data_IF_638072580183
#
_entry.id   IF_638072580183
#
_cell.length_a   1.000
_cell.length_b   1.000
_cell.length_c   1.000
_cell.angle_alpha   90.00
_cell.angle_beta   90.00
_cell.angle_gamma   90.00
#
_symmetry.space_group_name_H-M   'P 1'
#
loop_
_entity.id
_entity.type
_entity.pdbx_description
1 polymer ?
#
# COMPACT_ATOMS: atom_id res chain seq x y z
N UNK A 1 50.17 36.75 -7.58
CA UNK A 1 49.16 37.14 -6.38
C UNK A 1 49.32 35.43 -5.41
N UNK A 2 50.44 34.57 -4.87
CA UNK A 2 49.98 33.66 -4.04
C UNK A 2 49.40 33.18 -2.81
N UNK A 3 48.19 32.93 -3.06
CA UNK A 3 47.32 32.73 -1.81
C UNK A 3 47.44 31.43 -1.00
N UNK A 4 48.49 31.78 0.16
CA UNK A 4 48.62 30.51 0.80
C UNK A 4 47.42 30.11 1.73
N UNK A 5 46.24 29.40 1.84
CA UNK A 5 45.02 29.53 2.89
C UNK A 5 45.85 27.79 3.41
N UNK A 6 46.11 28.37 4.50
CA UNK A 6 46.27 26.96 5.73
C UNK A 6 44.84 26.51 5.73
N UNK A 7 44.69 25.00 4.98
CA UNK A 7 43.76 24.18 5.18
C UNK A 7 43.80 23.38 6.70
N UNK A 8 42.65 23.92 7.67
CA UNK A 8 42.83 22.79 8.88
C UNK A 8 42.72 21.85 8.71
N UNK A 9 43.48 20.53 8.60
CA UNK A 9 43.95 19.22 8.07
C UNK A 9 43.72 18.18 9.36
N UNK A 10 42.48 18.62 10.73
CA UNK A 10 42.10 18.19 11.09
C UNK A 10 40.45 17.99 10.93
N UNK A 11 40.04 16.42 10.38
CA UNK A 11 38.41 16.27 10.27
C UNK A 11 37.99 14.98 11.29
N UNK A 12 37.33 15.67 12.05
CA UNK A 12 36.29 14.70 12.93
C UNK A 12 35.24 14.07 11.96
N UNK A 13 35.28 12.76 11.78
CA UNK A 13 34.63 11.69 11.27
C UNK A 13 33.78 10.88 12.51
N UNK A 14 32.51 11.28 12.89
CA UNK A 14 31.68 10.98 13.75
C UNK A 14 30.34 10.10 13.19
N UNK A 15 30.29 10.27 11.99
CA UNK A 15 28.66 9.48 11.21
C UNK A 15 29.44 9.19 9.63
N UNK A 16 28.48 8.17 9.33
CA UNK A 16 28.92 7.83 7.66
C UNK A 16 28.51 8.64 6.91
N UNK A 17 27.68 9.49 7.05
CA UNK A 17 27.50 10.51 6.36
C UNK A 17 28.56 11.64 5.75
N UNK A 18 29.83 11.56 7.37
CA UNK A 18 30.74 12.45 7.06
C UNK A 18 31.95 11.67 5.94
N UNK A 19 31.37 10.44 5.97
CA UNK A 19 32.48 9.90 4.95
C UNK A 19 32.77 10.43 3.31
N UNK A 20 31.28 11.39 3.01
CA UNK A 20 31.42 11.85 2.14
C UNK A 20 32.20 13.54 1.57
N UNK A 21 32.35 14.10 3.30
CA UNK A 21 33.24 15.03 3.44
C UNK A 21 34.86 14.56 3.13
N UNK A 22 34.93 13.50 4.00
CA UNK A 22 36.41 12.71 3.94
C UNK A 22 36.53 12.91 1.91
N UNK A 23 35.97 12.26 0.98
CA UNK A 23 36.29 12.23 -0.22
C UNK A 23 36.73 13.57 -0.82
N UNK A 24 36.01 14.54 -0.29
CA UNK A 24 36.18 15.84 -1.04
C UNK A 24 37.62 16.18 -0.60
N UNK A 25 37.75 15.91 0.77
CA UNK A 25 39.10 16.28 1.48
C UNK A 25 40.41 15.60 0.92
N UNK A 26 40.18 14.24 0.42
CA UNK A 26 41.39 13.74 -0.61
C UNK A 26 41.77 13.98 -1.46
N UNK A 27 40.55 14.46 -2.24
CA UNK A 27 40.67 14.68 -3.97
C UNK A 27 41.34 16.26 -3.72
N UNK A 28 40.77 17.25 -3.27
CA UNK A 28 41.53 18.49 -2.99
C UNK A 28 42.78 18.41 -2.72
N UNK A 29 43.46 17.56 -1.86
CA UNK A 29 44.96 17.42 -1.05
C UNK A 29 45.45 16.38 -2.24
N UNK A 30 44.92 16.01 -3.07
CA UNK A 30 45.74 14.88 -3.95
C UNK A 30 46.09 13.40 -3.08
N UNK A 31 45.47 13.15 -1.85
CA UNK A 31 45.96 12.27 -1.45
C UNK A 31 45.35 10.66 -1.44
N UNK A 32 46.24 10.01 -1.12
CA UNK A 32 46.18 8.84 -1.45
C UNK A 32 44.79 8.19 -0.83
N UNK A 33 44.33 6.90 -1.28
CA UNK A 33 43.07 6.26 -1.28
C UNK A 33 42.80 6.22 0.92
N UNK A 34 41.96 6.38 1.48
CA UNK A 34 41.98 6.30 2.41
C UNK A 34 41.99 4.64 3.30
N UNK A 35 42.36 3.99 4.21
CA UNK A 35 41.92 2.77 5.01
C UNK A 35 40.52 2.45 5.52
N UNK A 36 39.71 1.63 4.43
CA UNK A 36 38.63 1.92 4.83
C UNK A 36 38.17 0.82 5.76
N UNK A 37 39.27 -0.54 5.80
CA UNK A 37 39.11 -1.07 7.46
C UNK A 37 39.02 -0.73 8.59
N UNK A 38 40.16 0.32 8.39
CA UNK A 38 40.82 1.09 9.84
C UNK A 38 39.62 1.89 10.34
N UNK A 39 39.03 2.79 9.40
CA UNK A 39 37.64 3.34 9.39
C UNK A 39 36.27 2.54 10.19
N UNK A 40 36.47 1.48 9.31
CA UNK A 40 34.98 0.53 9.65
C UNK A 40 35.22 -0.12 11.14
N UNK A 41 36.26 0.01 11.33
CA UNK A 41 36.87 -0.41 13.40
C UNK A 41 36.27 1.21 13.59
N UNK A 42 36.58 2.23 13.54
CA UNK A 42 36.61 3.19 14.19
C UNK A 42 35.11 3.50 14.42
N UNK A 43 34.70 3.40 12.88
CA UNK A 43 32.38 3.99 12.87
C UNK A 43 32.11 2.37 13.16
N UNK A 44 32.18 1.58 13.57
CA UNK A 44 31.90 0.09 14.15
C UNK A 44 31.12 -0.55 12.92
N UNK A 45 31.56 -0.37 11.16
CA UNK A 45 30.57 -0.49 10.58
C UNK A 45 31.12 -1.37 9.32
N UNK A 46 31.00 -2.29 8.69
CA UNK A 46 31.68 -2.69 7.60
C UNK A 46 32.07 -2.37 6.30
N UNK A 47 33.40 -2.91 6.20
CA UNK A 47 34.35 -1.66 5.17
C UNK A 47 33.61 -1.57 3.65
N UNK A 48 32.95 -2.35 3.07
CA UNK A 48 31.89 -2.40 1.92
C UNK A 48 31.35 -1.09 2.29
N UNK A 49 30.51 -0.39 3.26
CA UNK A 49 29.28 -0.03 3.55
C UNK A 49 30.16 1.50 3.98
N UNK A 50 31.56 1.26 4.66
CA UNK A 50 32.07 2.68 4.43
C UNK A 50 32.53 3.03 3.30
N UNK A 51 32.93 1.72 2.33
CA UNK A 51 33.23 2.32 0.84
C UNK A 51 32.13 2.86 0.14
N UNK A 52 31.06 2.57 -0.05
CA UNK A 52 30.16 2.58 -0.69
C UNK A 52 29.42 3.83 -0.25
N UNK A 53 29.67 4.28 1.28
CA UNK A 53 29.35 6.32 1.80
C UNK A 53 30.63 6.83 0.87
N UNK A 54 31.61 6.48 1.14
CA UNK A 54 32.65 7.08 0.65
C UNK A 54 32.53 7.87 -0.86
N UNK A 55 32.04 6.50 -1.78
CA UNK A 55 31.53 6.62 -3.39
C UNK A 55 30.63 7.31 -3.07
N UNK A 56 29.96 7.39 -2.73
CA UNK A 56 28.56 8.37 -2.31
C UNK A 56 27.32 7.41 -3.40
N UNK A 57 27.72 6.44 -3.13
CA UNK A 57 26.58 5.20 -3.97
C UNK A 57 25.20 4.98 -2.95
N UNK A 58 24.38 5.96 -2.01
CA UNK A 58 24.08 5.54 -1.00
C UNK A 58 22.64 4.95 -0.89
N UNK A 59 22.01 5.72 -2.34
CA UNK A 59 20.93 4.96 -2.27
C UNK A 59 20.55 4.75 -3.76
N UNK A 60 19.88 3.26 -3.47
CA UNK A 60 19.09 2.52 -4.44
C UNK A 60 17.64 2.64 -4.12
N UNK A 61 16.69 3.49 -4.65
CA UNK A 61 15.57 3.19 -4.91
C UNK A 61 15.25 2.63 -5.34
N UNK A 62 14.09 1.44 -4.13
CA UNK A 62 13.82 -0.01 -4.99
C UNK A 62 12.36 0.06 -5.36
N UNK A 63 12.05 -0.01 -6.64
CA UNK A 63 10.50 0.41 -7.12
C UNK A 63 9.76 -0.49 -6.79
N UNK A 64 8.60 0.12 -6.27
CA UNK A 64 7.37 -0.49 -5.53
C UNK A 64 6.94 -1.72 -6.59
N UNK A 65 7.01 -3.41 -5.97
CA UNK A 65 6.44 -4.16 -7.11
C UNK A 65 4.98 -4.36 -6.88
N UNK A 66 4.38 -4.22 -7.98
CA UNK A 66 2.91 -3.88 -8.79
C UNK A 66 2.30 -5.05 -8.23
N UNK A 67 1.03 -5.10 -7.81
CA UNK A 67 0.12 -5.86 -7.18
C UNK A 67 -0.52 -7.07 -8.26
N UNK A 68 -0.92 -8.59 -7.69
CA UNK A 68 -1.62 -8.68 -8.76
C UNK A 68 -3.12 -8.25 -8.69
N UNK A 69 -3.42 -7.12 -8.14
CA UNK A 69 -4.57 -6.93 -7.93
C UNK A 69 -4.78 -5.69 -8.14
N UNK A 70 -3.90 -4.90 -8.14
CA UNK A 70 -3.45 -3.52 -9.52
C UNK A 70 -3.87 -3.94 -10.94
N UNK A 71 -3.99 -4.80 -11.32
CA UNK A 71 -4.27 -5.13 -12.77
C UNK A 71 -6.18 -5.00 -12.40
N UNK A 72 -6.74 -4.95 -11.69
CA UNK A 72 -8.21 -5.67 -11.42
C UNK A 72 -8.86 -3.89 -10.95
N UNK A 73 -8.06 -2.88 -11.00
CA UNK A 73 -8.62 -1.97 -9.92
C UNK A 73 -9.56 -1.40 -10.80
N UNK A 74 -9.55 -0.98 -12.35
CA UNK A 74 -10.65 -0.45 -12.71
C UNK A 74 -11.98 -1.35 -13.15
N UNK A 75 -11.84 -2.67 -13.44
CA UNK A 75 -12.67 -3.61 -13.07
C UNK A 75 -13.59 -3.56 -12.11
N UNK A 76 -13.20 -3.70 -10.56
CA UNK A 76 -13.29 -3.65 -9.35
C UNK A 76 -14.43 -2.10 -9.13
N UNK A 77 -13.73 -1.05 -9.79
CA UNK A 77 -14.23 0.34 -10.07
C UNK A 77 -16.26 0.55 -10.60
N UNK A 78 -15.60 -0.61 -12.00
CA UNK A 78 -16.79 -0.72 -12.77
C UNK A 78 -17.94 -1.34 -11.65
N UNK A 79 -17.50 -2.72 -11.42
CA UNK A 79 -18.69 -3.40 -10.75
C UNK A 79 -18.99 -2.88 -8.81
N UNK A 80 -18.54 -1.67 -8.48
CA UNK A 80 -19.06 -1.19 -7.41
C UNK A 80 -19.97 0.23 -8.21
N UNK A 81 -19.76 0.75 -9.11
CA UNK A 81 -20.13 1.97 -9.47
C UNK A 81 -21.91 1.66 -9.67
N UNK A 82 -22.61 2.68 -9.15
CA UNK A 82 -23.47 3.03 -9.03
C UNK A 82 -25.09 2.60 -10.26
N UNK A 83 -23.93 2.75 -11.50
CA UNK A 83 -24.09 2.24 -12.79
C UNK A 83 -24.86 1.24 -13.07
N UNK A 84 -24.25 0.01 -12.10
CA UNK A 84 -23.99 -1.62 -12.16
C UNK A 84 -25.56 -1.88 -11.77
N UNK A 85 -26.41 -2.61 -12.10
CA UNK A 85 -27.32 -3.82 -12.09
C UNK A 85 -27.07 -4.40 -10.89
N UNK A 86 -25.93 -4.62 -10.74
CA UNK A 86 -25.36 -6.26 -9.87
C UNK A 86 -24.60 -5.10 -8.64
N UNK A 87 -25.26 -5.70 -7.43
CA UNK A 87 -24.99 -5.06 -6.31
C UNK A 87 -24.00 -6.03 -5.32
N UNK A 88 -22.74 -5.51 -4.97
CA UNK A 88 -22.54 -6.52 -4.09
C UNK A 88 -22.75 -6.54 -2.52
N UNK A 89 -23.13 -7.15 -1.66
CA UNK A 89 -23.36 -6.63 -0.06
C UNK A 89 -22.29 -6.88 0.44
N UNK A 90 -21.60 -7.71 0.46
CA UNK A 90 -19.75 -8.58 1.13
C UNK A 90 -18.91 -8.32 -0.01
N UNK A 91 -17.86 -8.25 0.64
CA UNK A 91 -16.26 -7.95 -0.24
C UNK A 91 -15.78 -9.77 -0.41
N UNK A 92 -16.61 -10.29 0.41
CA UNK A 92 -16.44 -12.22 0.20
C UNK A 92 -17.02 -11.99 -0.60
N UNK A 93 -18.34 -11.91 -1.63
CA UNK A 93 -19.40 -12.19 -2.72
C UNK A 93 -18.32 -11.38 -3.80
N UNK A 94 -17.96 -10.19 -3.96
CA UNK A 94 -17.04 -9.48 -5.26
C UNK A 94 -15.91 -10.44 -4.93
N UNK A 95 -15.01 -10.93 -4.18
CA UNK A 95 -13.81 -11.46 -4.10
C UNK A 95 -14.36 -12.93 -4.80
N UNK A 96 -15.47 -13.72 -4.71
CA UNK A 96 -15.56 -14.74 -5.66
C UNK A 96 -16.24 -14.58 -7.10
N UNK A 97 -16.95 -13.35 -7.23
CA UNK A 97 -17.18 -12.95 -8.42
C UNK A 97 -15.84 -12.90 -9.10
N UNK A 98 -14.65 -12.18 -8.48
CA UNK A 98 -13.40 -11.55 -9.27
C UNK A 98 -12.98 -12.74 -9.55
N UNK A 99 -12.75 -14.04 -8.75
CA UNK A 99 -12.22 -15.24 -9.33
C UNK A 99 -12.58 -16.44 -10.27
N UNK A 100 -14.28 -15.92 -9.77
CA UNK A 100 -15.14 -16.94 -11.04
C UNK A 100 -14.75 -16.67 -12.38
N UNK A 101 -15.54 -15.39 -12.73
CA UNK A 101 -15.27 -14.43 -14.02
C UNK A 101 -14.12 -14.07 -14.52
N UNK A 102 -13.33 -13.28 -13.94
CA UNK A 102 -12.13 -12.62 -14.38
C UNK A 102 -10.52 -13.50 -13.34
N UNK A 103 -10.73 -14.75 -13.02
CA UNK A 103 -9.79 -15.60 -12.80
C UNK A 103 -8.62 -14.67 -12.07
N UNK A 104 -9.29 -14.39 -11.04
CA UNK A 104 -8.70 -13.31 -9.95
C UNK A 104 -7.32 -14.55 -9.21
N UNK A 105 -6.24 -14.16 -9.20
CA UNK A 105 -5.22 -15.04 -8.86
C UNK A 105 -4.56 -14.67 -7.25
N UNK A 106 -5.43 -14.82 -6.64
CA UNK A 106 -4.95 -13.42 -5.09
C UNK A 106 -5.83 -14.19 -3.97
N UNK A 107 -5.23 -14.37 -2.78
CA UNK A 107 -5.26 -15.26 -1.50
C UNK A 107 -6.86 -14.26 -0.92
N UNK A 108 -7.82 -14.41 -0.15
CA UNK A 108 -8.68 -13.96 0.16
C UNK A 108 -8.45 -12.48 0.98
N UNK A 109 -7.45 -12.76 1.91
CA UNK A 109 -6.65 -11.83 3.06
C UNK A 109 -6.05 -10.54 2.09
N UNK A 110 -5.16 -11.25 0.93
CA UNK A 110 -4.60 -10.29 0.08
C UNK A 110 -5.50 -8.73 -0.32
N UNK A 111 -6.92 -9.24 -0.62
CA UNK A 111 -8.19 -8.98 -1.48
C UNK A 111 -8.50 -7.88 -0.18
N UNK A 112 -8.67 -8.69 0.81
CA UNK A 112 -9.37 -7.77 1.81
C UNK A 112 -8.50 -6.90 2.09
N UNK A 113 -6.87 -6.25 2.47
CA UNK A 113 -6.07 -5.91 2.58
C UNK A 113 -6.63 -4.61 1.43
N UNK A 114 -5.73 -4.98 0.37
CA UNK A 114 -6.26 -4.08 -0.93
C UNK A 114 -7.44 -3.21 -0.95
N UNK A 115 -8.64 -3.95 -0.45
CA UNK A 115 -10.00 -3.27 -0.63
C UNK A 115 -9.71 -2.08 0.75
N UNK A 116 -9.40 -2.69 2.28
CA UNK A 116 -9.13 -1.55 3.05
C UNK A 116 -7.99 -0.74 2.94
N UNK A 117 -6.81 -0.85 1.87
CA UNK A 117 -5.72 0.17 1.61
C UNK A 117 -6.32 1.31 0.48
N UNK A 118 -7.80 1.19 -0.13
CA UNK A 118 -8.41 1.71 -1.37
C UNK A 118 -10.13 2.69 -0.74
N UNK A 119 -9.76 4.10 -0.37
CA UNK A 119 -10.97 4.57 0.41
C UNK A 119 -12.11 4.25 -0.27
N UNK A 120 -11.82 4.56 -1.56
CA UNK A 120 -13.20 4.48 -2.57
C UNK A 120 -13.53 3.34 -2.51
N UNK A 121 -13.13 2.09 -2.59
CA UNK A 121 -13.64 0.33 -2.17
C UNK A 121 -14.23 0.23 -0.62
N UNK A 122 -13.14 0.82 0.67
CA UNK A 122 -13.91 0.83 1.83
C UNK A 122 -15.05 1.63 1.89
N UNK A 123 -15.43 3.00 1.51
CA UNK A 123 -16.68 3.85 1.43
C UNK A 123 -17.71 2.30 1.43
N UNK A 124 -17.62 1.81 -0.29
CA UNK A 124 -18.81 1.19 -0.25
C UNK A 124 -19.11 0.37 0.79
N UNK A 125 -17.91 -0.53 1.07
CA UNK A 125 -18.47 -1.44 2.06
C UNK A 125 -19.24 -1.12 3.63
N UNK A 126 -18.92 0.22 3.69
CA UNK A 126 -18.84 0.62 4.92
C UNK A 126 -20.38 0.36 5.54
N UNK A 127 -20.50 -0.02 6.34
CA UNK A 127 -22.11 -0.27 7.37
C UNK A 127 -22.84 1.16 7.55
N UNK A 128 -23.99 1.25 6.83
CA UNK A 128 -24.93 2.19 7.08
C UNK A 128 -25.29 2.33 8.63
N UNK A 129 -25.05 3.14 9.42
CA UNK A 129 -25.62 3.45 10.44
C UNK A 129 -27.11 2.67 10.58
N UNK A 130 -27.50 1.49 12.09
CA UNK A 130 -28.12 1.24 12.29
C UNK A 130 -29.17 2.41 12.55
N UNK A 131 -30.48 2.63 12.35
CA UNK A 131 -31.65 3.08 12.92
C UNK A 131 -31.90 2.28 13.69
N UNK A 132 -31.55 2.76 15.47
CA UNK A 132 -32.19 2.03 16.39
C UNK A 132 -33.78 1.72 16.33
N UNK A 133 -33.74 0.71 16.41
CA UNK A 133 -35.02 -0.53 16.35
C UNK A 133 -35.72 -0.11 17.42
N UNK A 134 -36.60 0.37 17.40
CA UNK A 134 -37.33 0.70 18.70
C UNK A 134 -38.19 -0.77 19.41
N UNK A 135 -38.10 -1.14 20.01
CA UNK A 135 -38.57 -2.58 20.47
C UNK A 135 -39.66 -2.25 21.49
N UNK A 136 -40.65 -2.43 20.93
CA UNK A 136 -42.07 -2.51 21.46
C UNK A 136 -42.74 -3.69 21.84
N UNK A 137 -42.96 -3.68 23.18
CA UNK A 137 -43.60 -5.02 23.93
C UNK A 137 -45.20 -4.78 23.79
N UNK A 138 -45.61 -5.32 23.08
CA UNK A 138 -47.15 -5.31 23.34
C UNK A 138 -47.41 -6.44 23.32
N UNK A 139 -48.73 -7.00 24.06
CA UNK A 139 -49.22 -8.31 24.96
C UNK A 139 -49.60 -9.47 23.31
N UNK A 140 -49.49 -10.33 23.77
CA UNK A 140 -49.95 -11.54 22.75
C UNK A 140 -51.77 -10.80 22.30
N UNK A 141 -52.04 -11.02 20.86
CA UNK A 141 -53.10 -10.69 20.42
C UNK A 141 -53.47 -9.24 20.25
N UNK A 142 -52.63 -8.38 20.33
CA UNK A 142 -52.69 -6.71 20.43
C UNK A 142 -52.17 -6.09 19.01
N UNK A 143 -50.98 -7.21 17.84
CA UNK A 143 -50.47 -7.35 17.04
C UNK A 143 -50.57 -8.11 16.20
N UNK A 144 -50.93 -7.92 14.64
CA UNK A 144 -50.48 -9.77 13.99
C UNK A 144 -49.53 -8.59 13.09
N UNK A 145 -48.48 -10.07 12.62
CA UNK A 145 -47.78 -9.63 11.50
C UNK A 145 -48.02 -10.30 10.00
N UNK A 146 -48.47 -9.40 9.00
CA UNK A 146 -49.03 -9.87 7.84
C UNK A 146 -47.56 -10.06 6.89
N UNK A 147 -47.35 -10.92 6.47
CA UNK A 147 -46.01 -11.48 5.83
C UNK A 147 -46.69 -11.36 4.07
N UNK A 148 -45.81 -10.60 3.51
CA UNK A 148 -46.65 -10.03 1.42
C UNK A 148 -45.33 -11.38 0.70
N UNK A 149 -45.66 -11.98 0.39
CA UNK A 149 -44.78 -12.51 -0.50
C UNK A 149 -44.78 -12.13 -1.84
N UNK A 150 -43.44 -11.44 -2.59
CA UNK A 150 -43.69 -10.77 -3.68
C UNK A 150 -42.84 -11.73 -4.90
N UNK A 151 -43.64 -11.39 -5.81
CA UNK A 151 -43.03 -11.66 -7.12
C UNK A 151 -41.68 -11.29 -7.40
N UNK A 152 -40.55 -11.63 -7.01
CA UNK A 152 -39.33 -11.45 -7.49
C UNK A 152 -39.01 -11.16 -9.46
N UNK A 153 -38.74 -10.37 -10.13
CA UNK A 153 -38.39 -10.12 -11.33
C UNK A 153 -36.76 -10.46 -11.52
N UNK A 154 -36.26 -11.54 -11.64
CA UNK A 154 -35.02 -11.92 -12.41
C UNK A 154 -34.46 -11.26 -13.73
N UNK A 155 -33.13 -11.03 -14.02
CA UNK A 155 -32.65 -10.45 -15.22
C UNK A 155 -31.69 -11.59 -15.06
N UNK A 156 -31.61 -12.18 -16.67
CA UNK A 156 -30.71 -13.43 -17.10
C UNK A 156 -28.78 -11.89 -17.58
N UNK A 157 -28.30 -12.23 -17.90
CA UNK A 157 -26.79 -11.65 -18.15
C UNK A 157 -27.42 -11.30 -19.73
N UNK A 158 -28.08 -12.22 -20.12
CA UNK A 158 -28.74 -11.84 -21.67
C UNK A 158 -29.58 -10.82 -21.97
N UNK A 159 -29.52 -10.15 -20.83
CA UNK A 159 -31.19 -9.06 -20.51
C UNK A 159 -32.65 -9.50 -20.67
N UNK A 160 -32.66 -10.96 -20.45
CA UNK A 160 -33.98 -11.77 -20.56
C UNK A 160 -34.71 -11.27 -19.20
N UNK A 161 -35.57 -11.82 -19.15
CA UNK A 161 -36.32 -11.61 -17.36
C UNK A 161 -37.25 -12.68 -17.54
N UNK A 162 -36.98 -13.27 -16.32
CA UNK A 162 -37.71 -15.03 -15.58
C UNK A 162 -39.22 -13.87 -15.39
N UNK A 163 -40.12 -14.26 -16.48
CA UNK A 163 -41.88 -14.30 -15.80
C UNK A 163 -42.32 -14.80 -15.18
#
# INVERSE_FOLDING_TARGET
MILNMKINTEIEINSVKDLGKLKILVEVNNLGKPNFSELGRKLGIDRRTVKKYYEGNIQKERKQKKSKIDDYYDTIRSLLSAENKQIFYYKSHLYRYLVREHGLQCSRSNFNYFILKNNEFTEYFKSKSKKDAIKSETPFGKQAQFDWKEKLKFSFKDGSKMI
#
